data_IF_931511156487
#
_entry.id   IF_931511156487
#
_cell.length_a   1.000
_cell.length_b   1.000
_cell.length_c   1.000
_cell.angle_alpha   90.00
_cell.angle_beta   90.00
_cell.angle_gamma   90.00
#
_symmetry.space_group_name_H-M   'P 1'
#
loop_
_entity.id
_entity.type
_entity.pdbx_description
1 polymer ?
#
# COMPACT_ATOMS: atom_id res chain seq x y z
N UNK A 1 -53.74 24.04 -98.98
CA UNK A 1 -54.51 24.82 -98.35
C UNK A 1 -54.14 24.60 -96.94
N UNK A 2 -53.82 25.69 -96.20
CA UNK A 2 -53.30 25.80 -95.16
C UNK A 2 -53.56 24.98 -94.17
N UNK A 3 -52.94 25.55 -92.57
CA UNK A 3 -51.90 26.10 -92.30
C UNK A 3 -50.72 25.13 -91.03
N UNK A 4 -49.72 25.19 -91.31
CA UNK A 4 -49.31 26.50 -90.51
C UNK A 4 -48.77 26.07 -88.61
N UNK A 5 -47.49 25.15 -88.65
CA UNK A 5 -46.77 25.18 -87.13
C UNK A 5 -45.93 26.53 -86.90
N UNK A 6 -46.86 27.33 -86.25
CA UNK A 6 -45.83 28.59 -85.57
C UNK A 6 -44.65 27.36 -85.13
N UNK A 7 -43.18 28.72 -85.17
CA UNK A 7 -42.01 28.57 -84.95
C UNK A 7 -42.37 28.36 -83.58
N UNK A 8 -41.84 27.42 -83.02
CA UNK A 8 -41.83 27.90 -81.39
C UNK A 8 -40.38 28.36 -81.07
N UNK A 9 -40.60 29.57 -80.72
CA UNK A 9 -39.48 30.66 -80.38
C UNK A 9 -39.53 29.37 -78.77
N UNK A 10 -38.03 29.11 -78.98
CA UNK A 10 -37.13 28.66 -77.51
C UNK A 10 -37.05 29.92 -76.78
N UNK A 11 -37.49 31.11 -75.88
CA UNK A 11 -37.17 31.88 -75.21
C UNK A 11 -36.20 31.86 -74.50
N UNK A 12 -34.64 31.76 -75.18
CA UNK A 12 -32.90 31.65 -74.80
C UNK A 12 -33.10 32.65 -73.98
N UNK A 13 -32.90 32.89 -72.46
CA UNK A 13 -32.85 33.81 -71.61
C UNK A 13 -31.86 34.98 -72.01
N UNK A 14 -30.80 34.85 -73.02
CA UNK A 14 -29.79 35.46 -74.02
C UNK A 14 -29.74 36.23 -74.84
N UNK A 15 -30.95 36.30 -75.65
CA UNK A 15 -31.45 36.61 -77.11
C UNK A 15 -31.40 38.08 -77.16
N UNK A 16 -30.86 38.64 -77.81
CA UNK A 16 -31.25 40.38 -77.88
C UNK A 16 -32.34 40.79 -78.42
N UNK A 17 -33.41 41.33 -77.20
CA UNK A 17 -33.86 42.23 -77.02
C UNK A 17 -34.33 43.64 -77.87
N UNK A 18 -35.66 44.08 -77.75
CA UNK A 18 -36.16 45.80 -77.63
C UNK A 18 -34.89 46.42 -76.88
N UNK A 19 -34.95 47.65 -77.01
CA UNK A 19 -33.81 48.71 -76.46
C UNK A 19 -34.39 48.80 -74.50
N UNK A 20 -35.62 48.97 -74.44
CA UNK A 20 -36.30 48.62 -73.16
C UNK A 20 -35.58 47.32 -72.31
N UNK A 21 -36.10 46.39 -73.37
CA UNK A 21 -35.58 45.22 -72.76
C UNK A 21 -34.14 44.52 -72.32
N UNK A 22 -33.32 45.64 -73.19
CA UNK A 22 -32.16 45.45 -72.53
C UNK A 22 -31.70 45.89 -71.77
N UNK A 23 -32.14 47.35 -71.56
CA UNK A 23 -32.15 48.24 -70.04
C UNK A 23 -32.42 48.23 -69.24
N UNK A 24 -33.84 47.25 -68.70
CA UNK A 24 -33.97 46.61 -67.64
C UNK A 24 -33.42 45.30 -67.57
N UNK A 25 -32.77 44.56 -68.70
CA UNK A 25 -31.84 42.91 -68.00
C UNK A 25 -30.94 43.62 -67.11
N UNK A 26 -30.01 44.68 -68.03
CA UNK A 26 -28.80 45.53 -67.48
C UNK A 26 -29.24 45.77 -65.97
N UNK A 27 -30.12 46.45 -65.70
CA UNK A 27 -30.12 46.85 -64.45
C UNK A 27 -30.59 45.89 -63.19
N UNK A 28 -31.60 44.85 -64.07
CA UNK A 28 -31.89 43.48 -62.85
C UNK A 28 -30.28 42.75 -62.80
N UNK A 29 -29.34 42.73 -63.84
CA UNK A 29 -27.76 42.13 -63.72
C UNK A 29 -27.34 42.64 -62.68
N UNK A 30 -27.34 44.09 -63.07
CA UNK A 30 -26.65 44.85 -61.59
C UNK A 30 -26.81 44.74 -60.45
N UNK A 31 -28.13 44.83 -60.12
CA UNK A 31 -28.68 44.43 -58.54
C UNK A 31 -28.89 43.28 -58.38
N UNK A 32 -28.41 42.16 -59.16
CA UNK A 32 -28.16 40.86 -58.86
C UNK A 32 -26.72 40.57 -58.34
N UNK A 33 -25.58 41.61 -59.31
CA UNK A 33 -24.60 41.57 -58.80
C UNK A 33 -24.19 42.03 -57.75
N UNK A 34 -24.94 42.83 -57.07
CA UNK A 34 -24.88 43.54 -55.99
C UNK A 34 -25.01 42.67 -54.97
N UNK A 35 -26.30 42.00 -55.12
CA UNK A 35 -26.83 41.04 -53.91
C UNK A 35 -25.53 39.96 -53.86
N UNK A 36 -25.30 39.68 -54.76
CA UNK A 36 -24.15 38.44 -54.51
C UNK A 36 -22.77 38.55 -54.29
N UNK A 37 -22.64 40.06 -54.17
CA UNK A 37 -20.98 40.64 -54.04
C UNK A 37 -21.25 40.55 -52.75
N UNK A 38 -22.55 41.33 -51.78
CA UNK A 38 -22.90 41.44 -50.47
C UNK A 38 -22.98 40.09 -50.30
N UNK A 39 -23.74 39.06 -50.67
CA UNK A 39 -23.46 37.84 -49.67
C UNK A 39 -22.49 36.92 -49.87
N UNK A 40 -21.37 37.25 -50.77
CA UNK A 40 -19.69 36.54 -50.56
C UNK A 40 -19.48 37.19 -49.60
N UNK A 41 -19.41 38.27 -49.51
CA UNK A 41 -18.71 39.44 -48.09
C UNK A 41 -19.62 39.16 -47.32
N UNK A 42 -20.64 38.43 -46.77
CA UNK A 42 -21.27 37.90 -45.50
C UNK A 42 -20.67 36.09 -45.17
N UNK A 43 -20.62 35.78 -46.33
CA UNK A 43 -19.94 34.72 -46.06
C UNK A 43 -18.54 34.33 -45.82
N UNK A 44 -17.46 35.43 -46.17
CA UNK A 44 -16.41 35.42 -46.12
C UNK A 44 -16.05 36.01 -44.70
N UNK A 45 -16.21 37.34 -44.32
CA UNK A 45 -16.90 37.62 -42.66
C UNK A 45 -16.71 36.53 -42.11
N UNK A 46 -18.27 35.93 -41.72
CA UNK A 46 -18.87 35.04 -40.94
C UNK A 46 -18.35 33.91 -40.94
N UNK A 47 -18.60 32.89 -42.37
CA UNK A 47 -18.71 31.47 -42.48
C UNK A 47 -16.73 31.09 -42.34
N UNK A 48 -15.89 32.14 -43.27
CA UNK A 48 -14.07 31.62 -43.08
C UNK A 48 -14.05 32.26 -42.03
N UNK A 49 -14.25 33.34 -41.44
CA UNK A 49 -13.58 34.21 -40.11
C UNK A 49 -12.39 34.88 -40.90
N UNK A 50 -12.18 35.20 -41.77
CA UNK A 50 -11.10 35.95 -42.81
C UNK A 50 -11.08 37.33 -41.51
N UNK A 51 -9.99 37.82 -41.79
CA UNK A 51 -9.50 39.61 -41.52
C UNK A 51 -10.77 40.49 -42.23
N UNK A 52 -11.36 41.79 -41.49
CA UNK A 52 -12.10 41.86 -42.19
C UNK A 52 -11.70 43.32 -43.43
N UNK A 53 -10.10 43.75 -43.27
CA UNK A 53 -9.41 43.92 -44.05
C UNK A 53 -8.88 43.59 -45.60
N UNK A 54 -8.72 42.15 -45.49
CA UNK A 54 -8.71 41.51 -46.50
C UNK A 54 -9.82 41.15 -47.34
N UNK A 55 -10.82 40.84 -46.42
CA UNK A 55 -12.17 40.52 -46.94
C UNK A 55 -13.07 41.61 -47.56
N UNK A 56 -12.54 42.92 -47.14
CA UNK A 56 -13.19 44.32 -47.73
C UNK A 56 -12.50 44.28 -49.48
N UNK A 57 -10.93 44.60 -49.22
CA UNK A 57 -10.27 44.10 -50.21
C UNK A 57 -11.04 43.07 -51.44
N UNK A 58 -10.98 42.16 -51.08
CA UNK A 58 -11.20 40.96 -52.12
C UNK A 58 -13.03 41.18 -52.70
N UNK A 59 -13.77 41.44 -51.80
CA UNK A 59 -15.04 42.16 -52.46
C UNK A 59 -15.10 43.22 -53.11
N UNK A 60 -14.15 44.13 -52.68
CA UNK A 60 -14.34 45.50 -53.72
C UNK A 60 -13.95 44.93 -54.82
N UNK A 61 -13.02 44.11 -55.57
CA UNK A 61 -12.26 43.78 -56.88
C UNK A 61 -12.83 42.83 -57.51
N UNK A 62 -13.17 41.89 -56.49
CA UNK A 62 -15.02 41.08 -57.05
C UNK A 62 -16.17 41.48 -57.43
N UNK A 63 -16.39 42.48 -56.79
CA UNK A 63 -17.58 43.16 -56.57
C UNK A 63 -17.70 43.94 -57.61
N UNK A 64 -16.41 44.48 -58.06
CA UNK A 64 -16.57 45.62 -59.80
C UNK A 64 -16.49 44.94 -60.25
N UNK A 65 -15.76 43.56 -60.68
CA UNK A 65 -16.23 42.13 -61.80
C UNK A 65 -17.49 41.95 -62.11
N UNK A 66 -18.08 41.51 -60.72
CA UNK A 66 -19.39 40.67 -61.08
C UNK A 66 -20.13 41.46 -61.18
N UNK A 67 -20.29 43.24 -60.52
CA UNK A 67 -21.89 43.73 -61.00
C UNK A 67 -21.41 44.09 -62.47
N UNK A 68 -20.33 44.74 -62.72
CA UNK A 68 -20.04 45.05 -64.32
C UNK A 68 -19.87 43.91 -65.29
N UNK A 69 -19.43 42.58 -64.66
CA UNK A 69 -19.80 41.81 -65.59
C UNK A 69 -21.39 41.47 -65.86
N UNK A 70 -21.75 41.24 -64.96
CA UNK A 70 -23.06 41.23 -64.82
C UNK A 70 -24.55 41.91 -65.28
N UNK A 71 -23.97 43.40 -65.38
CA UNK A 71 -24.21 44.32 -65.89
C UNK A 71 -24.39 44.89 -67.42
N UNK A 72 -23.37 44.36 -67.91
CA UNK A 72 -22.89 44.62 -69.96
C UNK A 72 -22.65 43.46 -70.46
N UNK A 73 -22.55 42.24 -69.97
CA UNK A 73 -21.68 41.25 -70.86
C UNK A 73 -23.00 40.52 -70.71
N UNK A 74 -23.45 39.79 -71.84
CA UNK A 74 -24.81 38.59 -71.69
C UNK A 74 -24.23 37.15 -71.21
N UNK A 75 -23.10 36.71 -71.73
CA UNK A 75 -22.34 35.60 -71.30
C UNK A 75 -22.26 35.14 -69.85
N UNK A 76 -21.74 36.71 -69.68
CA UNK A 76 -21.51 36.29 -68.01
C UNK A 76 -22.60 35.83 -67.22
N UNK A 77 -23.78 37.14 -67.59
CA UNK A 77 -25.03 36.78 -67.01
C UNK A 77 -25.45 35.52 -66.75
N UNK A 78 -25.86 34.54 -68.59
CA UNK A 78 -26.17 34.02 -68.73
C UNK A 78 -25.51 32.50 -67.54
N UNK A 79 -24.28 32.44 -67.77
CA UNK A 79 -23.30 31.26 -67.06
C UNK A 79 -23.94 31.53 -65.50
N UNK A 80 -24.02 33.11 -65.00
CA UNK A 80 -24.50 32.97 -63.48
C UNK A 80 -25.88 32.73 -63.67
N UNK A 81 -26.70 33.14 -64.23
CA UNK A 81 -28.05 32.97 -64.09
C UNK A 81 -28.26 30.90 -64.49
N UNK A 82 -27.73 30.31 -64.78
CA UNK A 82 -27.41 28.96 -64.93
C UNK A 82 -26.84 28.38 -63.78
N UNK A 83 -26.00 28.98 -63.27
CA UNK A 83 -25.17 28.41 -61.93
C UNK A 83 -26.11 28.24 -61.03
N UNK A 84 -27.05 29.23 -60.60
CA UNK A 84 -28.34 28.91 -59.72
C UNK A 84 -29.17 27.83 -59.81
N UNK A 85 -29.91 27.50 -60.80
CA UNK A 85 -29.88 26.18 -60.87
C UNK A 85 -29.37 24.90 -60.92
N UNK A 86 -28.32 24.74 -61.05
CA UNK A 86 -27.03 24.19 -61.20
C UNK A 86 -26.56 23.55 -59.97
N UNK A 87 -26.71 24.25 -58.85
CA UNK A 87 -26.54 23.79 -57.31
C UNK A 87 -27.51 23.04 -56.77
N UNK A 88 -28.69 22.92 -57.60
CA UNK A 88 -29.40 21.81 -57.47
C UNK A 88 -29.56 20.70 -58.06
N UNK A 89 -28.40 20.58 -59.13
CA UNK A 89 -27.79 19.32 -60.09
C UNK A 89 -27.32 18.52 -58.85
N UNK A 90 -27.13 17.37 -59.23
CA UNK A 90 -25.96 16.22 -58.64
C UNK A 90 -24.76 16.91 -58.06
N UNK A 91 -24.11 17.35 -59.36
CA UNK A 91 -23.00 17.93 -59.31
C UNK A 91 -23.08 19.29 -57.91
N UNK A 92 -23.66 19.88 -57.94
CA UNK A 92 -24.38 20.95 -56.92
C UNK A 92 -24.74 20.92 -55.81
N UNK A 93 -25.13 19.24 -55.18
CA UNK A 93 -25.22 18.56 -54.06
C UNK A 93 -23.83 18.52 -53.30
N UNK A 94 -23.20 17.33 -54.25
CA UNK A 94 -21.89 17.22 -54.02
C UNK A 94 -21.43 18.42 -53.41
N UNK A 95 -20.83 19.89 -53.80
CA UNK A 95 -20.35 20.76 -53.33
C UNK A 95 -21.29 21.46 -52.47
N UNK A 96 -22.42 21.51 -51.99
CA UNK A 96 -23.12 21.94 -50.65
C UNK A 96 -22.80 21.04 -49.80
N UNK A 97 -22.79 19.75 -49.85
CA UNK A 97 -22.60 18.67 -48.67
C UNK A 97 -21.16 18.96 -48.49
N UNK A 98 -20.04 19.56 -49.15
CA UNK A 98 -18.36 19.28 -48.73
C UNK A 98 -18.91 21.13 -47.88
N UNK A 99 -19.54 21.94 -48.40
CA UNK A 99 -19.58 23.05 -47.38
C UNK A 99 -20.63 22.65 -45.98
N UNK A 100 -21.51 22.03 -46.06
CA UNK A 100 -21.48 21.83 -44.86
C UNK A 100 -21.07 21.12 -44.18
N UNK A 101 -19.68 20.29 -44.42
CA UNK A 101 -18.70 19.40 -43.43
C UNK A 101 -17.91 20.66 -42.91
N UNK A 102 -17.82 21.80 -43.50
CA UNK A 102 -16.95 22.84 -43.52
C UNK A 102 -17.31 23.65 -41.97
N UNK A 103 -18.65 23.39 -42.44
CA UNK A 103 -19.65 24.59 -41.31
C UNK A 103 -20.01 23.64 -40.61
N UNK A 104 -19.82 22.35 -40.18
CA UNK A 104 -19.98 21.41 -38.95
C UNK A 104 -18.40 21.35 -38.46
N UNK A 105 -17.32 21.35 -39.16
CA UNK A 105 -15.95 21.49 -38.52
C UNK A 105 -15.79 22.74 -37.42
N UNK A 106 -16.16 23.82 -38.78
CA UNK A 106 -15.81 25.12 -38.19
C UNK A 106 -16.46 25.27 -36.92
N UNK A 107 -17.74 24.57 -36.62
CA UNK A 107 -18.29 25.41 -35.35
C UNK A 107 -18.29 24.22 -34.15
N UNK A 108 -19.92 22.89 -34.43
CA UNK A 108 -19.73 22.17 -33.75
C UNK A 108 -18.42 21.20 -33.25
N UNK A 109 -17.74 20.83 -34.16
CA UNK A 109 -17.12 19.95 -33.75
C UNK A 109 -16.20 20.86 -33.10
N UNK A 110 -15.39 22.01 -33.42
CA UNK A 110 -14.31 22.57 -32.37
C UNK A 110 -15.38 22.88 -31.00
N UNK A 111 -16.55 23.23 -31.14
CA UNK A 111 -17.08 23.09 -30.12
C UNK A 111 -17.20 21.82 -28.65
N UNK A 112 -17.28 20.64 -29.36
CA UNK A 112 -16.58 19.33 -28.91
C UNK A 112 -15.72 19.36 -28.53
N UNK A 113 -14.21 18.84 -29.39
CA UNK A 113 -12.91 19.30 -28.98
C UNK A 113 -12.55 19.76 -28.21
N UNK A 114 -13.35 21.35 -27.63
CA UNK A 114 -13.42 21.73 -26.96
C UNK A 114 -13.38 21.12 -25.07
N UNK A 115 -15.00 20.92 -25.33
CA UNK A 115 -15.53 20.23 -24.33
C UNK A 115 -15.05 19.32 -23.77
N UNK A 116 -14.30 18.33 -24.89
CA UNK A 116 -13.34 16.88 -24.62
C UNK A 116 -11.93 17.22 -23.84
N UNK A 117 -11.69 18.22 -24.40
CA UNK A 117 -10.42 19.27 -23.51
C UNK A 117 -10.71 19.00 -22.12
N UNK A 118 -11.78 20.27 -22.05
CA UNK A 118 -12.22 20.37 -20.39
C UNK A 118 -12.47 19.18 -19.82
N UNK A 119 -12.86 17.97 -20.56
CA UNK A 119 -13.00 17.06 -19.74
C UNK A 119 -12.29 16.08 -19.43
N UNK A 120 -11.17 16.15 -20.31
CA UNK A 120 -9.65 15.62 -19.80
C UNK A 120 -8.97 16.37 -18.68
N UNK A 121 -9.26 17.61 -18.83
CA UNK A 121 -8.46 18.41 -17.88
C UNK A 121 -8.94 17.95 -16.11
N UNK A 122 -10.19 17.96 -16.41
CA UNK A 122 -11.54 17.83 -15.12
C UNK A 122 -11.15 16.24 -14.56
N UNK A 123 -11.11 15.50 -15.33
CA UNK A 123 -10.44 13.84 -15.21
C UNK A 123 -9.09 14.29 -14.35
N UNK A 124 -8.17 14.61 -15.18
CA UNK A 124 -6.33 14.65 -14.49
C UNK A 124 -6.88 15.32 -13.39
N UNK A 125 -7.52 16.30 -12.89
CA UNK A 125 -7.75 16.91 -11.43
C UNK A 125 -8.37 15.90 -10.68
N UNK A 126 -9.28 15.70 -11.40
CA UNK A 126 -10.15 14.42 -10.27
C UNK A 126 -8.81 13.21 -10.31
N UNK A 127 -8.34 12.55 -10.64
CA UNK A 127 -6.92 11.63 -10.46
C UNK A 127 -6.39 11.86 -9.86
N UNK A 128 -5.87 13.37 -9.54
CA UNK A 128 -4.94 13.95 -8.03
C UNK A 128 -5.69 13.76 -7.11
N UNK A 129 -6.85 14.66 -7.31
CA UNK A 129 -7.28 14.43 -5.45
C UNK A 129 -7.81 13.05 -5.76
N UNK A 130 -8.09 12.18 -5.92
CA UNK A 130 -8.11 10.67 -5.65
C UNK A 130 -7.02 9.88 -5.06
N UNK A 131 -5.88 10.03 -5.76
CA UNK A 131 -4.55 9.91 -5.05
C UNK A 131 -4.16 10.50 -3.90
N UNK A 132 -4.03 11.74 -3.54
CA UNK A 132 -3.90 11.92 -2.85
C UNK A 132 -4.64 11.91 -1.37
N UNK A 133 -6.48 11.61 -1.59
CA UNK A 133 -7.21 11.12 -0.73
C UNK A 133 -6.62 10.37 0.01
N UNK A 134 -6.30 8.95 -1.42
CA UNK A 134 -6.23 7.44 -0.96
C UNK A 134 -4.91 7.99 -0.16
N UNK A 135 -3.83 8.01 -0.23
CA UNK A 135 -2.64 8.18 -0.26
C UNK A 135 -2.47 9.16 1.70
N UNK A 136 -3.82 9.66 2.37
CA UNK A 136 -3.78 10.20 3.38
C UNK A 136 -4.85 9.20 3.89
N UNK A 137 -5.42 8.31 3.65
CA UNK A 137 -6.89 7.11 4.24
C UNK A 137 -5.26 6.13 4.40
N UNK A 138 -4.42 5.83 3.77
CA UNK A 138 -3.84 4.31 3.44
C UNK A 138 -2.64 4.73 4.97
N UNK A 139 -2.43 5.97 4.82
CA UNK A 139 -1.34 5.97 5.63
C UNK A 139 -1.54 6.57 7.15
N UNK A 140 -3.60 6.94 7.00
CA UNK A 140 -4.02 6.74 8.53
C UNK A 140 -4.30 5.45 9.43
N UNK A 141 -4.83 4.47 7.54
CA UNK A 141 -4.57 3.12 8.28
C UNK A 141 -3.40 2.50 8.89
N UNK A 142 -2.66 2.65 8.32
CA UNK A 142 -0.77 1.88 8.34
C UNK A 142 -0.21 2.73 9.46
N UNK A 143 -0.36 4.29 9.92
CA UNK A 143 0.09 4.74 11.47
C UNK A 143 -0.09 3.68 12.22
N UNK A 144 -1.21 3.11 12.75
CA UNK A 144 -1.31 2.27 13.93
C UNK A 144 -0.41 1.29 13.89
N UNK A 145 -0.81 0.29 12.68
CA UNK A 145 0.01 -0.24 12.34
C UNK A 145 1.85 -0.34 12.85
N UNK A 146 2.13 0.35 12.31
CA UNK A 146 3.43 1.01 12.96
C UNK A 146 3.94 1.41 14.38
N UNK A 147 3.19 1.60 14.79
CA UNK A 147 2.89 2.29 15.93
C UNK A 147 3.13 1.12 17.05
N UNK A 148 2.48 -0.59 16.81
CA UNK A 148 1.75 -1.09 17.80
C UNK A 148 3.39 -2.17 17.00
N UNK A 149 4.20 -2.09 15.90
CA UNK A 149 5.32 -2.66 15.63
C UNK A 149 6.51 -2.05 16.58
N UNK A 150 6.41 -0.73 16.69
CA UNK A 150 7.85 -0.20 17.48
C UNK A 150 7.20 -0.70 19.06
N UNK A 151 6.29 -0.66 19.63
CA UNK A 151 6.01 -1.10 20.98
C UNK A 151 5.98 -2.18 21.29
N UNK A 152 5.63 -3.04 20.26
CA UNK A 152 6.39 -4.76 20.18
C UNK A 152 8.01 -5.22 20.57
N UNK A 153 8.43 -4.21 19.49
CA UNK A 153 10.12 -4.47 19.28
C UNK A 153 10.67 -4.06 20.81
N UNK A 154 10.18 -2.38 21.68
CA UNK A 154 10.33 -2.42 22.81
C UNK A 154 10.36 -3.05 24.06
N UNK A 155 9.29 -3.97 24.33
CA UNK A 155 8.72 -5.30 24.82
C UNK A 155 9.91 -6.12 24.74
N UNK A 156 10.06 -6.73 23.52
CA UNK A 156 10.76 -7.55 23.59
C UNK A 156 12.42 -7.34 23.70
N UNK A 157 12.48 -6.10 24.01
CA UNK A 157 13.88 -5.38 24.31
C UNK A 157 14.32 -5.52 25.88
N UNK A 158 13.09 -4.99 26.44
CA UNK A 158 12.63 -5.19 27.70
C UNK A 158 12.56 -6.33 28.11
N UNK A 159 12.16 -7.58 27.73
CA UNK A 159 11.73 -8.65 27.95
C UNK A 159 13.39 -9.12 28.05
N UNK A 160 14.54 -9.25 26.94
CA UNK A 160 15.54 -9.46 26.61
C UNK A 160 16.47 -9.23 27.30
N UNK A 161 16.25 -8.08 28.50
CA UNK A 161 17.13 -7.18 29.13
C UNK A 161 16.50 -7.91 30.95
N UNK A 162 15.80 -7.73 31.20
CA UNK A 162 14.78 -8.54 31.85
C UNK A 162 15.46 -10.46 32.03
N UNK A 163 15.55 -11.02 31.27
CA UNK A 163 16.09 -11.99 31.17
C UNK A 163 17.21 -12.79 31.46
N UNK A 164 17.86 -11.72 30.82
CA UNK A 164 19.97 -11.21 30.91
C UNK A 164 20.15 -11.07 32.32
N UNK A 165 19.43 -10.22 33.39
CA UNK A 165 19.24 -10.01 34.70
C UNK A 165 18.69 -11.53 35.55
N UNK A 166 17.73 -11.60 35.29
CA UNK A 166 17.77 -12.92 35.62
C UNK A 166 18.53 -14.06 35.82
N UNK A 167 19.22 -14.71 34.42
CA UNK A 167 20.35 -15.22 33.95
C UNK A 167 21.68 -15.05 34.82
N UNK A 168 22.15 -13.46 34.92
CA UNK A 168 22.72 -13.35 35.67
C UNK A 168 22.51 -13.49 37.53
N UNK A 169 21.72 -13.07 37.99
CA UNK A 169 21.41 -13.77 39.29
C UNK A 169 21.08 -15.11 39.60
N UNK A 170 21.01 -16.06 38.96
CA UNK A 170 20.39 -17.79 39.03
C UNK A 170 22.61 -17.72 38.96
N UNK A 171 22.98 -17.44 38.08
CA UNK A 171 24.35 -17.96 38.16
C UNK A 171 24.77 -17.20 39.38
N UNK A 172 24.72 -16.12 39.94
CA UNK A 172 25.41 -15.81 41.11
C UNK A 172 24.75 -16.58 42.44
N UNK A 173 23.59 -17.27 42.12
CA UNK A 173 23.08 -17.93 43.36
C UNK A 173 23.72 -19.48 43.27
N UNK A 174 23.68 -20.09 42.18
CA UNK A 174 24.80 -21.11 42.01
C UNK A 174 25.72 -20.88 42.52
N UNK A 175 26.40 -19.84 42.04
CA UNK A 175 27.80 -19.55 42.62
C UNK A 175 28.38 -19.73 43.82
N UNK A 176 27.20 -19.32 44.36
CA UNK A 176 27.12 -19.28 46.33
C UNK A 176 26.62 -20.63 46.55
N UNK A 177 26.19 -21.40 45.98
CA UNK A 177 25.77 -22.30 46.28
C UNK A 177 26.92 -23.54 46.45
N UNK A 178 27.82 -23.46 45.51
CA UNK A 178 28.96 -23.98 44.89
C UNK A 178 29.82 -23.81 46.26
N UNK A 179 29.84 -22.57 46.63
CA UNK A 179 30.96 -22.23 47.30
C UNK A 179 30.59 -22.85 49.25
N UNK A 180 28.94 -23.05 49.12
CA UNK A 180 28.98 -23.68 50.76
C UNK A 180 29.10 -24.70 50.70
N UNK A 181 28.62 -25.32 49.54
CA UNK A 181 29.15 -27.10 49.79
C UNK A 181 30.52 -27.23 49.26
N UNK A 182 31.21 -26.81 48.85
CA UNK A 182 32.93 -26.86 48.93
C UNK A 182 33.19 -26.55 50.70
N UNK A 183 32.76 -25.21 50.95
CA UNK A 183 32.72 -25.55 52.60
C UNK A 183 32.38 -26.78 53.48
N UNK A 184 31.56 -26.72 53.21
CA UNK A 184 31.19 -27.60 54.07
C UNK A 184 31.87 -29.41 53.74
N UNK A 185 32.13 -29.47 53.01
CA UNK A 185 33.05 -30.55 51.95
C UNK A 185 34.92 -30.71 52.87
N UNK A 186 34.75 -29.70 53.13
CA UNK A 186 36.07 -29.19 53.87
C UNK A 186 36.15 -29.44 55.05
N UNK A 187 34.80 -28.96 55.91
CA UNK A 187 34.66 -29.25 57.23
C UNK A 187 34.58 -31.08 57.23
N UNK A 188 33.44 -31.59 56.70
CA UNK A 188 33.57 -32.94 56.79
C UNK A 188 34.42 -33.48 56.99
N UNK A 189 35.63 -33.39 55.34
CA UNK A 189 36.99 -33.91 55.78
C UNK A 189 37.71 -33.34 56.83
N UNK A 190 38.00 -32.79 57.50
CA UNK A 190 38.41 -32.26 58.46
C UNK A 190 37.88 -33.29 60.10
N UNK A 191 36.53 -33.34 60.13
CA UNK A 191 36.14 -33.99 60.92
C UNK A 191 36.23 -35.79 60.95
N UNK A 192 36.18 -35.69 59.56
CA UNK A 192 36.88 -37.34 59.47
C UNK A 192 38.08 -37.57 59.96
N UNK A 193 39.40 -36.27 59.51
CA UNK A 193 40.39 -36.77 60.36
C UNK A 193 40.62 -37.14 61.81
N UNK A 194 39.22 -35.88 62.20
CA UNK A 194 39.49 -36.36 63.86
C UNK A 194 39.29 -37.47 64.63
N UNK A 195 38.18 -37.44 63.65
CA UNK A 195 37.31 -39.36 64.23
C UNK A 195 37.92 -39.98 63.86
N UNK A 196 38.83 -40.19 62.77
CA UNK A 196 40.18 -41.19 62.72
C UNK A 196 41.19 -41.39 63.93
N UNK A 197 41.54 -40.15 63.74
CA UNK A 197 42.61 -39.86 65.66
C UNK A 197 41.95 -40.73 66.63
N UNK A 198 40.76 -39.77 67.18
CA UNK A 198 39.87 -40.62 68.22
C UNK A 198 39.53 -41.96 68.14
N UNK A 199 39.25 -42.89 67.15
CA UNK A 199 39.37 -44.01 67.09
C UNK A 199 40.25 -44.97 66.98
N UNK A 200 41.42 -44.48 66.76
CA UNK A 200 42.65 -44.95 66.78
C UNK A 200 43.18 -45.11 68.52
N UNK A 201 42.60 -43.83 68.94
CA UNK A 201 43.49 -43.91 70.57
C UNK A 201 42.15 -44.72 71.24
N UNK A 202 40.91 -44.64 71.38
CA UNK A 202 39.87 -45.23 72.07
C UNK A 202 39.58 -46.03 71.60
N UNK A 203 39.59 -46.67 70.37
CA UNK A 203 38.49 -47.41 69.88
C UNK A 203 37.06 -46.69 68.83
N UNK A 204 36.26 -47.74 68.11
CA UNK A 204 35.12 -47.05 67.95
C UNK A 204 34.18 -46.83 69.11
N UNK A 205 32.84 -45.99 68.95
CA UNK A 205 31.96 -45.88 69.73
C UNK A 205 31.49 -46.89 70.10
N UNK A 206 31.04 -48.10 69.19
CA UNK A 206 30.71 -49.08 69.39
C UNK A 206 31.51 -50.55 70.58
N UNK A 207 32.55 -49.99 70.26
CA UNK A 207 33.59 -50.77 71.02
C UNK A 207 33.57 -50.53 72.61
N UNK A 208 33.42 -49.23 72.27
CA UNK A 208 33.89 -48.29 73.77
C UNK A 208 32.19 -48.65 74.47
N UNK A 209 31.16 -48.29 73.77
CA UNK A 209 30.19 -49.11 74.48
C UNK A 209 30.11 -50.07 75.29
N UNK A 210 30.52 -51.16 74.29
CA UNK A 210 30.52 -52.99 74.21
C UNK A 210 31.49 -52.95 76.07
N UNK A 211 32.53 -52.34 75.47
CA UNK A 211 33.84 -52.44 77.10
C UNK A 211 33.00 -51.90 78.31
N UNK A 212 32.36 -50.21 78.24
CA UNK A 212 31.89 -50.08 79.52
C UNK A 212 30.90 -51.24 79.81
N UNK A 213 30.21 -52.00 79.19
CA UNK A 213 29.22 -52.78 79.57
C UNK A 213 29.60 -53.98 80.22
N UNK A 214 30.78 -54.66 79.82
CA UNK A 214 32.03 -55.65 79.59
C UNK A 214 32.17 -55.44 81.31
N UNK A 215 32.98 -54.45 81.94
CA UNK A 215 33.24 -53.98 82.82
C UNK A 215 32.52 -53.93 83.72
N UNK A 216 31.11 -52.81 83.46
CA UNK A 216 29.88 -53.60 84.64
C UNK A 216 29.60 -54.90 84.74
N UNK A 217 29.62 -56.16 83.94
CA UNK A 217 29.59 -57.28 84.43
C UNK A 217 30.66 -57.90 84.96
N UNK A 218 31.50 -57.37 84.82
CA UNK A 218 32.31 -58.02 85.24
C UNK A 218 32.62 -57.52 87.12
N UNK A 219 32.35 -56.62 87.19
CA UNK A 219 32.39 -55.70 88.52
C UNK A 219 31.04 -56.00 89.16
N UNK A 220 29.88 -56.61 88.56
CA UNK A 220 28.95 -57.16 89.31
C UNK A 220 29.20 -58.30 89.78
N UNK A 221 29.72 -59.91 88.81
CA UNK A 221 29.81 -60.51 89.07
C UNK A 221 31.16 -60.99 90.20
N UNK A 222 31.83 -59.73 90.75
CA UNK A 222 33.14 -59.96 91.42
C UNK A 222 31.82 -59.47 92.97
N UNK A 223 31.34 -58.72 92.65
CA UNK A 223 30.49 -58.04 94.33
C UNK A 223 29.46 -59.04 94.60
N UNK A 224 28.67 -59.34 93.63
CA UNK A 224 27.27 -60.62 93.81
C UNK A 224 27.71 -61.93 94.50
N UNK A 225 28.99 -62.85 94.24
CA UNK A 225 29.55 -64.19 95.10
C UNK A 225 28.73 -65.16 94.42
N UNK A 226 27.42 -65.58 94.74
CA UNK A 226 26.71 -67.17 94.87
C UNK A 226 25.51 -66.35 93.88
N UNK A 227 25.09 -65.27 94.18
CA UNK A 227 23.96 -64.88 93.06
C UNK A 227 24.41 -63.95 91.95
N UNK A 228 25.28 -64.51 91.31
CA UNK A 228 26.09 -63.94 89.74
C UNK A 228 24.77 -64.00 88.77
N UNK A 229 23.98 -64.76 89.13
CA UNK A 229 22.99 -65.24 88.04
C UNK A 229 21.70 -63.66 87.82
N UNK A 230 21.77 -62.84 89.06
CA UNK A 230 21.46 -61.31 88.12
C UNK A 230 22.04 -60.49 87.78
N UNK A 231 23.41 -60.89 87.62
CA UNK A 231 23.95 -60.12 86.40
C UNK A 231 23.66 -60.00 85.00
N UNK A 232 23.08 -61.23 84.61
CA UNK A 232 22.60 -61.03 83.21
C UNK A 232 21.43 -59.84 82.44
N UNK A 233 21.07 -59.13 83.44
CA UNK A 233 20.26 -58.50 83.11
C UNK A 233 20.96 -57.39 82.23
N UNK A 234 22.07 -57.28 83.00
CA UNK A 234 23.24 -56.23 82.48
C UNK A 234 23.83 -56.83 80.80
N UNK A 235 24.01 -57.98 80.75
CA UNK A 235 24.04 -58.65 79.19
C UNK A 235 23.14 -57.94 78.02
N UNK A 236 22.00 -58.10 78.78
CA UNK A 236 21.07 -58.19 77.88
C UNK A 236 20.49 -56.01 76.97
N UNK A 237 21.11 -55.94 78.12
CA UNK A 237 20.73 -54.06 77.75
C UNK A 237 22.35 -54.18 76.90
N UNK A 238 23.14 -54.40 76.91
CA UNK A 238 24.64 -54.34 75.96
C UNK A 238 23.87 -54.13 74.44
N UNK A 239 23.14 -55.32 73.89
CA UNK A 239 22.69 -54.77 72.68
C UNK A 239 22.16 -53.39 72.27
N UNK A 240 21.56 -52.58 73.31
CA UNK A 240 21.57 -50.79 73.17
C UNK A 240 23.11 -50.09 72.27
N UNK A 241 24.50 -50.90 72.62
CA UNK A 241 25.28 -50.36 71.99
C UNK A 241 25.36 -50.82 70.63
N UNK A 242 24.23 -51.59 69.36
CA UNK A 242 24.00 -51.51 68.08
C UNK A 242 23.47 -50.02 67.61
N UNK A 243 23.45 -48.86 68.61
CA UNK A 243 22.88 -48.14 67.99
C UNK A 243 24.04 -46.97 67.89
N UNK A 244 24.94 -47.00 68.36
CA UNK A 244 26.45 -46.43 67.86
C UNK A 244 27.15 -47.26 66.99
N UNK A 245 26.82 -47.80 65.86
CA UNK A 245 26.80 -48.60 64.97
C UNK A 245 27.10 -47.50 63.70
N UNK A 246 26.04 -46.89 63.43
CA UNK A 246 25.92 -46.17 62.50
C UNK A 246 24.94 -44.35 62.39
N UNK A 247 26.14 -43.77 62.45
CA UNK A 247 25.75 -42.00 62.70
C UNK A 247 25.57 -41.49 61.39
N UNK A 248 26.69 -42.23 60.37
CA UNK A 248 27.39 -41.34 59.28
C UNK A 248 26.54 -41.82 58.10
N UNK A 249 25.71 -42.42 57.45
CA UNK A 249 24.76 -42.92 56.39
C UNK A 249 24.09 -42.29 56.30
N UNK A 250 23.12 -42.05 57.14
CA UNK A 250 21.79 -41.30 57.03
C UNK A 250 21.87 -39.89 56.40
N UNK A 251 22.38 -38.98 56.99
CA UNK A 251 22.75 -37.77 56.90
C UNK A 251 23.31 -37.72 55.86
N UNK A 252 24.00 -38.14 54.93
CA UNK A 252 24.68 -37.60 53.87
C UNK A 252 23.62 -38.11 52.61
N UNK A 253 22.61 -39.51 52.67
CA UNK A 253 21.96 -39.60 52.12
C UNK A 253 20.50 -38.88 51.57
N UNK A 254 20.21 -38.49 52.97
CA UNK A 254 19.51 -37.14 53.17
C UNK A 254 19.70 -35.70 52.42
N UNK A 255 20.92 -35.10 52.81
CA UNK A 255 21.16 -33.78 51.79
C UNK A 255 21.14 -34.35 50.72
N UNK A 256 22.18 -35.57 49.69
CA UNK A 256 22.00 -35.33 48.33
C UNK A 256 20.58 -35.66 48.07
N UNK A 257 20.24 -36.25 48.52
CA UNK A 257 18.01 -35.97 47.54
C UNK A 257 17.56 -34.72 47.71
N UNK A 258 17.89 -34.04 48.64
CA UNK A 258 17.22 -32.57 48.79
C UNK A 258 17.96 -31.96 48.30
N UNK A 259 19.41 -32.05 47.61
CA UNK A 259 20.07 -30.99 46.87
C UNK A 259 19.66 -31.81 45.07
N UNK A 260 19.96 -32.26 44.73
CA UNK A 260 18.93 -33.32 44.04
C UNK A 260 17.83 -32.58 43.37
N UNK A 261 16.82 -32.03 44.18
CA UNK A 261 15.25 -31.80 44.49
C UNK A 261 15.66 -30.25 43.64
N UNK A 262 16.35 -29.71 44.20
CA UNK A 262 16.34 -28.30 44.21
C UNK A 262 17.12 -27.72 42.70
N UNK A 263 17.90 -28.86 42.12
CA UNK A 263 18.61 -28.62 40.78
C UNK A 263 17.56 -29.26 39.28
N UNK A 264 17.05 -30.33 39.81
CA UNK A 264 15.67 -30.56 38.58
C UNK A 264 14.27 -29.94 38.55
#
# INVERSE_FOLDING_TARGET
MLPGHRSGVSRRPCLAGSFENLTLRSFLGFLLGLLLTTAIFFFLLYQLNCSPRITTFICCVLGVILTNGLAFKPEVRCIVLLALPSLFSSRGRTVLIAYTYILVMSGPVKNALRNANVLVNSLNCGQEIVIKQTKAIMKSIFAPLIAIVDVMRDILKALKEFARMMKEAFIAIRDLFLEIINAIKVVFQWLHSIVEVCTSKYGSPYQRCTKAFDDAIDDCEQKMGVFKFLCQIVTAVKFVCEIARSEYTEFVIFLTWELLIFLF
#
